data_IF_474030843510
#
_entry.id   IF_474030843510
#
_cell.length_a   1.000
_cell.length_b   1.000
_cell.length_c   1.000
_cell.angle_alpha   90.00
_cell.angle_beta   90.00
_cell.angle_gamma   90.00
#
_symmetry.space_group_name_H-M   'P 1'
#
loop_
_entity.id
_entity.type
_entity.pdbx_description
1 polymer ?
#
# COMPACT_ATOMS: atom_id res chain seq x y z
N UNK A 1 1.99 7.73 -0.22
CA UNK A 1 0.24 8.35 0.01
C UNK A 1 -0.16 7.97 0.17
N UNK A 2 -1.34 7.19 0.92
CA UNK A 2 -2.44 6.59 0.98
C UNK A 2 -3.46 6.17 0.32
N UNK A 3 -3.60 6.74 -1.29
CA UNK A 3 -4.55 6.75 -2.31
C UNK A 3 -5.26 5.49 -2.35
N UNK A 4 -4.13 4.47 -2.65
CA UNK A 4 -4.88 3.09 -2.56
C UNK A 4 -5.72 2.31 -1.59
N UNK A 5 -5.05 3.43 -0.15
CA UNK A 5 -6.18 2.64 0.98
C UNK A 5 -7.54 4.11 0.93
N UNK A 6 -7.39 4.89 0.31
CA UNK A 6 -8.24 5.62 0.30
C UNK A 6 -9.43 5.39 -0.20
N UNK A 7 -9.17 4.97 -1.97
CA UNK A 7 -10.16 4.16 -2.85
C UNK A 7 -10.60 3.02 -2.01
N UNK A 8 -9.53 2.01 -1.31
CA UNK A 8 -10.39 0.89 -0.69
C UNK A 8 -11.48 1.08 0.24
N UNK A 9 -11.16 2.13 1.44
CA UNK A 9 -11.86 2.47 2.46
C UNK A 9 -13.22 3.48 1.82
N UNK A 10 -13.50 3.95 0.17
CA UNK A 10 -14.21 4.56 -0.01
C UNK A 10 -15.14 3.49 -0.63
N UNK A 11 -14.62 2.85 -1.67
CA UNK A 11 -15.29 1.05 -1.86
C UNK A 11 -15.67 0.60 -0.98
N UNK A 12 -15.41 0.33 0.02
CA UNK A 12 -16.07 -0.45 1.22
C UNK A 12 -17.39 0.10 1.76
N UNK A 13 -17.08 1.49 1.62
CA UNK A 13 -18.57 2.56 2.39
C UNK A 13 -19.36 2.93 1.30
N UNK A 14 -19.04 2.82 -0.06
CA UNK A 14 -20.02 3.26 -1.43
C UNK A 14 -21.24 2.63 -1.13
N UNK A 15 -22.41 3.41 -1.14
CA UNK A 15 -23.77 2.54 -1.08
C UNK A 15 -24.05 2.36 -3.21
N UNK A 16 -23.27 2.78 -3.59
CA UNK A 16 -23.19 2.31 -5.21
C UNK A 16 -22.60 0.73 -5.56
N UNK A 17 -22.59 0.29 -6.69
CA UNK A 17 -21.43 -0.80 -7.53
C UNK A 17 -19.91 0.20 -7.72
N UNK A 18 -19.32 -0.43 -7.46
CA UNK A 18 -18.08 -0.04 -7.45
C UNK A 18 -17.02 -1.07 -7.51
N UNK A 19 -16.28 -1.16 -9.00
CA UNK A 19 -15.41 -1.39 -9.74
C UNK A 19 -14.32 -1.17 -9.43
N UNK A 20 -13.03 -2.03 -8.53
CA UNK A 20 -12.01 -1.55 -8.24
C UNK A 20 -10.80 -2.47 -8.68
N UNK A 21 -10.02 -1.62 -9.77
CA UNK A 21 -8.86 -2.23 -11.06
C UNK A 21 -7.40 -1.49 -10.32
N UNK A 22 -6.64 -1.91 -10.09
CA UNK A 22 -4.94 -1.88 -10.01
C UNK A 22 -4.98 -1.74 -11.68
N UNK A 23 -4.32 -0.85 -12.11
CA UNK A 23 -4.20 -0.23 -13.02
C UNK A 23 -3.32 -1.50 -13.90
N UNK A 24 -2.62 -2.13 -13.81
CA UNK A 24 -1.84 -3.50 -14.16
C UNK A 24 -2.54 -3.93 -15.06
N UNK A 25 -3.86 -4.36 -14.49
CA UNK A 25 -5.14 -5.35 -14.94
C UNK A 25 -5.96 -4.70 -16.17
N UNK A 26 -5.47 -3.27 -16.31
CA UNK A 26 -5.77 -2.56 -17.36
C UNK A 26 -5.11 -2.50 -18.70
N UNK A 27 -3.79 -3.21 -18.92
CA UNK A 27 -3.23 -3.48 -20.67
C UNK A 27 -3.99 -3.96 -21.85
N UNK A 28 -4.85 -4.53 -21.71
CA UNK A 28 -5.67 -5.04 -22.45
C UNK A 28 -7.06 -3.79 -22.41
N UNK A 29 -7.15 -3.08 -21.97
CA UNK A 29 -8.43 -2.22 -21.67
C UNK A 29 -9.05 -2.11 -20.32
N UNK A 30 -10.18 -1.22 -20.06
CA UNK A 30 -10.93 -0.99 -18.77
C UNK A 30 -12.09 -1.96 -18.87
N UNK A 31 -12.89 -1.82 -19.90
CA UNK A 31 -13.87 -2.60 -20.10
C UNK A 31 -13.48 -4.28 -19.96
N UNK A 32 -12.69 -4.70 -20.56
CA UNK A 32 -12.01 -5.81 -20.59
C UNK A 32 -11.44 -6.29 -19.16
N UNK A 33 -11.21 -5.79 -18.47
CA UNK A 33 -10.71 -5.83 -16.86
C UNK A 33 -11.71 -5.79 -15.87
N UNK A 34 -13.27 -4.89 -16.51
CA UNK A 34 -13.97 -5.44 -15.85
C UNK A 34 -15.08 -6.71 -16.10
N UNK A 35 -14.79 -6.99 -17.46
CA UNK A 35 -15.60 -7.77 -17.85
C UNK A 35 -15.19 -9.19 -17.38
N UNK A 36 -13.46 -9.50 -16.69
CA UNK A 36 -12.65 -10.36 -16.33
C UNK A 36 -13.19 -10.94 -14.85
N UNK A 37 -13.76 -9.53 -14.28
CA UNK A 37 -14.58 -9.55 -12.85
C UNK A 37 -15.68 -10.54 -12.89
N UNK A 38 -16.29 -10.21 -13.93
CA UNK A 38 -17.75 -10.19 -13.90
C UNK A 38 -17.53 -12.37 -14.51
N UNK A 39 -19.18 -13.04 -14.19
CA UNK A 39 -19.71 -14.22 -14.37
C UNK A 39 -20.97 -13.97 -15.24
N UNK A 40 -20.89 -15.23 -16.32
CA UNK A 40 -22.46 -15.69 -16.57
C UNK A 40 -22.99 -14.08 -17.61
N UNK A 41 -24.32 -13.68 -17.84
CA UNK A 41 -24.21 -12.67 -18.56
C UNK A 41 -23.84 -11.28 -18.53
N UNK A 42 -23.68 -10.82 -17.31
CA UNK A 42 -23.16 -9.56 -16.82
C UNK A 42 -21.90 -9.55 -17.53
N UNK A 43 -21.26 -10.53 -18.05
CA UNK A 43 -19.88 -10.41 -19.20
C UNK A 43 -19.94 -9.62 -20.62
N UNK A 44 -21.21 -9.48 -20.57
CA UNK A 44 -21.81 -9.14 -22.48
C UNK A 44 -21.54 -7.59 -22.32
N UNK A 45 -20.82 -7.15 -22.93
CA UNK A 45 -19.61 -6.08 -23.52
C UNK A 45 -20.79 -4.76 -23.70
N UNK A 46 -21.91 -5.01 -24.53
CA UNK A 46 -23.26 -3.97 -24.54
C UNK A 46 -24.09 -3.35 -23.18
N UNK A 47 -24.47 -4.91 -22.53
CA UNK A 47 -24.55 -4.33 -21.40
C UNK A 47 -23.55 -3.82 -19.76
N UNK A 48 -22.68 -4.09 -20.20
CA UNK A 48 -21.57 -3.36 -19.59
C UNK A 48 -21.22 -1.78 -20.10
N UNK A 49 -21.16 -1.61 -21.28
CA UNK A 49 -21.09 -0.22 -21.80
C UNK A 49 -22.31 0.56 -21.46
N UNK A 50 -23.45 -0.20 -21.74
CA UNK A 50 -24.94 0.62 -21.20
C UNK A 50 -24.89 0.78 -19.80
N UNK A 51 -24.24 -0.02 -18.46
CA UNK A 51 -24.25 0.20 -17.02
C UNK A 51 -22.60 1.28 -16.86
N UNK A 52 -21.56 1.32 -17.46
CA UNK A 52 -20.80 2.23 -17.34
C UNK A 52 -21.10 3.91 -18.03
N UNK A 53 -22.18 3.77 -19.33
CA UNK A 53 -22.26 4.78 -19.87
C UNK A 53 -23.69 5.38 -19.19
N UNK A 54 -24.12 4.79 -18.58
CA UNK A 54 -25.45 5.49 -17.84
C UNK A 54 -25.11 5.74 -16.13
N UNK A 55 -23.42 5.70 -16.01
CA UNK A 55 -22.91 5.58 -14.53
C UNK A 55 -23.82 5.16 -13.08
N UNK A 56 -24.17 3.81 -13.69
CA UNK A 56 -25.20 3.23 -12.91
C UNK A 56 -23.50 2.30 -11.67
N UNK A 57 -22.43 2.55 -12.50
CA UNK A 57 -21.48 1.78 -11.97
C UNK A 57 -20.14 3.10 -11.68
N UNK A 58 -19.54 3.37 -10.54
CA UNK A 58 -18.62 3.74 -10.26
C UNK A 58 -16.97 3.28 -10.56
N UNK A 59 -16.22 3.25 -11.55
CA UNK A 59 -14.88 2.83 -11.21
C UNK A 59 -13.57 3.29 -10.75
N UNK A 60 -12.96 2.80 -10.04
CA UNK A 60 -11.81 3.06 -9.18
C UNK A 60 -10.60 2.71 -10.22
N UNK A 61 -9.72 3.20 -10.53
CA UNK A 61 -8.44 2.68 -10.94
C UNK A 61 -7.09 3.19 -9.85
N UNK A 62 -6.12 2.11 -9.66
CA UNK A 62 -5.26 2.76 -8.55
C UNK A 62 -3.97 2.15 -9.36
N UNK A 63 -3.23 3.24 -9.14
CA UNK A 63 -1.72 3.47 -9.51
C UNK A 63 -1.39 3.36 -10.53
N UNK A 64 -1.98 4.29 -11.53
CA UNK A 64 -1.73 4.76 -12.87
C UNK A 64 -0.16 5.30 -13.72
N UNK A 65 0.34 5.65 -12.50
CA UNK A 65 2.45 5.61 -12.38
C UNK A 65 2.94 4.17 -12.94
N UNK A 66 2.35 3.61 -12.38
CA UNK A 66 2.85 1.87 -12.21
C UNK A 66 2.56 0.49 -13.85
N UNK A 67 2.22 1.73 -14.59
CA UNK A 67 1.83 1.08 -16.29
C UNK A 67 2.61 1.82 -17.27
N UNK A 68 2.42 0.95 -17.97
CA UNK A 68 3.25 1.63 -19.51
C UNK A 68 2.52 2.38 -20.10
N UNK A 69 3.12 3.58 -20.84
CA UNK A 69 2.26 4.57 -21.46
C UNK A 69 1.24 4.38 -22.21
N UNK A 70 0.93 3.13 -23.60
CA UNK A 70 0.17 2.55 -23.95
C UNK A 70 -1.12 2.11 -22.99
N UNK A 71 -0.40 1.47 -21.85
CA UNK A 71 -2.08 1.15 -20.76
C UNK A 71 -2.56 2.52 -20.32
N UNK A 72 -1.81 3.72 -20.18
CA UNK A 72 -2.67 4.80 -19.77
C UNK A 72 -3.10 5.50 -20.91
N UNK A 73 -2.63 5.25 -21.97
CA UNK A 73 -3.67 5.67 -22.95
C UNK A 73 -4.87 5.27 -23.23
N UNK A 74 -4.64 3.61 -22.90
CA UNK A 74 -6.18 2.95 -23.06
C UNK A 74 -6.86 3.63 -21.83
N UNK A 75 -6.68 3.72 -20.56
CA UNK A 75 -7.09 3.95 -19.78
C UNK A 75 -7.89 6.00 -20.20
N UNK A 76 -6.74 6.62 -20.35
CA UNK A 76 -7.63 7.84 -21.21
C UNK A 76 -8.56 7.74 -22.22
N UNK A 77 -8.62 6.94 -22.81
CA UNK A 77 -9.15 6.72 -24.22
C UNK A 77 -10.81 6.69 -23.45
N UNK A 78 -10.49 4.97 -22.64
CA UNK A 78 -11.64 4.86 -21.95
C UNK A 78 -12.47 5.87 -21.21
N UNK A 79 -11.95 6.79 -20.08
CA UNK A 79 -12.60 7.76 -19.30
C UNK A 79 -12.96 8.67 -20.02
N UNK A 80 -12.69 9.20 -21.57
CA UNK A 80 -12.67 10.29 -22.46
C UNK A 80 -14.17 9.65 -22.98
N UNK A 81 -14.29 8.58 -23.45
CA UNK A 81 -15.27 7.82 -24.07
C UNK A 81 -16.60 7.98 -23.35
N UNK A 82 -16.11 7.57 -21.94
CA UNK A 82 -17.24 7.51 -20.44
C UNK A 82 -17.56 8.72 -19.92
N UNK A 83 -17.44 10.15 -20.68
CA UNK A 83 -17.51 11.22 -19.76
C UNK A 83 -19.22 11.22 -18.64
N UNK A 84 -19.76 10.57 -18.96
CA UNK A 84 -20.97 10.34 -17.93
C UNK A 84 -20.88 9.26 -17.41
N UNK A 85 -20.03 9.04 -16.85
CA UNK A 85 -19.13 7.52 -15.79
C UNK A 85 -19.10 8.48 -14.89
N UNK A 86 -18.70 7.64 -13.59
CA UNK A 86 -18.15 8.35 -12.40
C UNK A 86 -16.77 7.51 -12.11
N UNK A 87 -15.55 7.65 -12.69
CA UNK A 87 -14.04 7.18 -12.69
C UNK A 87 -13.22 7.67 -11.52
N UNK A 88 -12.67 7.45 -10.68
CA UNK A 88 -11.54 8.02 -9.72
C UNK A 88 -10.51 7.18 -10.08
N UNK A 89 -8.75 7.85 -10.49
CA UNK A 89 -8.15 7.46 -10.92
C UNK A 89 -6.47 7.58 -9.72
N UNK A 90 -6.03 6.83 -9.28
CA UNK A 90 -5.11 7.75 -8.62
C UNK A 90 -3.59 7.54 -9.78
N UNK A 91 -2.68 8.27 -8.87
CA UNK A 91 -1.38 8.48 -9.30
C UNK A 91 -0.68 9.32 -8.50
N UNK A 92 0.52 8.79 -8.90
CA UNK A 92 2.04 9.56 -8.03
C UNK A 92 2.21 10.67 -8.98
N UNK A 93 2.97 11.84 -8.97
CA UNK A 93 3.48 12.65 -9.68
C UNK A 93 4.01 11.91 -10.99
N UNK A 94 3.81 12.40 -12.22
CA UNK A 94 4.30 11.69 -13.76
C UNK A 94 3.99 12.66 -14.61
N UNK A 95 4.50 12.19 -15.85
CA UNK A 95 4.34 12.87 -16.54
C UNK A 95 3.43 12.54 -17.80
N UNK A 96 2.71 12.69 -17.88
CA UNK A 96 1.52 12.53 -18.98
C UNK A 96 0.41 13.33 -18.59
N UNK A 97 -0.48 13.26 -19.77
CA UNK A 97 -1.56 13.94 -20.24
C UNK A 97 -2.62 13.32 -19.64
N UNK A 98 -3.77 13.94 -18.52
CA UNK A 98 -4.51 13.40 -18.40
C UNK A 98 -5.65 13.47 -18.98
N UNK A 99 -7.04 12.63 -18.76
CA UNK A 99 -7.85 12.92 -20.06
C UNK A 99 -8.51 14.28 -19.27
N UNK A 100 -9.09 15.21 -20.53
CA UNK A 100 -9.15 16.30 -21.07
C UNK A 100 -10.75 16.77 -19.85
N UNK A 101 -11.40 15.08 -19.42
CA UNK A 101 -12.50 15.88 -18.51
C UNK A 101 -12.13 15.54 -17.16
N UNK A 102 -11.01 15.15 -16.65
CA UNK A 102 -10.36 15.43 -15.62
C UNK A 102 -10.62 16.46 -14.68
N UNK A 103 -11.67 15.99 -13.39
CA UNK A 103 -10.47 16.94 -12.23
C UNK A 103 -9.29 16.38 -11.14
N UNK A 104 -8.60 17.46 -11.01
CA UNK A 104 -7.09 16.73 -10.34
C UNK A 104 -7.65 17.04 -9.18
N UNK A 105 -7.47 16.55 -7.98
CA UNK A 105 -7.46 16.42 -6.56
C UNK A 105 -6.02 15.89 -5.94
N UNK A 106 -5.70 16.58 -5.21
CA UNK A 106 -4.31 16.67 -4.60
C UNK A 106 -4.82 16.05 -2.78
N UNK A 107 -4.17 14.68 -2.29
CA UNK A 107 -4.27 14.46 -1.31
C UNK A 107 -3.06 15.48 -0.40
N UNK A 108 -3.95 15.69 0.46
CA UNK A 108 -3.13 16.64 1.61
C UNK A 108 -2.64 15.58 2.77
N UNK A 109 -1.06 16.38 3.29
CA UNK A 109 -0.30 15.60 4.21
C UNK A 109 -1.26 16.01 5.77
N UNK A 110 -1.37 14.46 6.42
CA UNK A 110 -2.21 14.57 7.92
C UNK A 110 -1.71 16.01 8.46
N UNK A 111 -3.04 16.04 9.28
CA UNK A 111 -2.32 17.35 10.53
C UNK A 111 -2.06 16.50 11.48
N UNK A 112 -1.25 17.19 12.25
CA UNK A 112 -0.86 16.63 13.68
C UNK A 112 -1.89 15.74 14.75
N UNK A 113 -2.88 15.95 14.67
CA UNK A 113 -4.12 15.53 15.07
C UNK A 113 -4.66 14.21 14.56
N UNK A 114 -4.53 14.38 13.04
CA UNK A 114 -4.66 13.07 12.55
C UNK A 114 -3.54 11.81 12.75
N UNK A 115 -2.40 12.46 13.06
CA UNK A 115 -1.31 11.68 13.59
C UNK A 115 -1.21 11.18 14.61
N UNK A 116 -1.50 11.88 15.47
CA UNK A 116 -1.57 11.48 17.07
C UNK A 116 -2.93 10.46 17.46
N UNK A 117 -4.27 11.10 17.00
CA UNK A 117 -5.25 10.16 16.63
C UNK A 117 -4.94 8.63 16.23
N UNK A 118 -4.20 8.60 15.10
CA UNK A 118 -3.86 7.08 14.11
C UNK A 118 -2.83 6.35 15.10
N UNK A 119 -1.74 6.64 15.56
CA UNK A 119 -1.02 6.26 16.29
C UNK A 119 -1.82 5.81 17.71
N UNK A 120 -2.52 6.96 18.16
CA UNK A 120 -3.10 6.18 19.57
C UNK A 120 -4.53 5.00 19.14
N UNK A 121 -5.38 4.96 18.65
CA UNK A 121 -6.10 4.04 17.50
C UNK A 121 -5.36 2.76 17.57
N UNK A 122 -4.13 3.11 16.71
CA UNK A 122 -3.17 1.46 17.15
C UNK A 122 -3.20 0.55 18.55
N UNK A 123 -3.07 1.29 19.27
CA UNK A 123 -2.87 0.78 20.91
C UNK A 123 -4.06 -0.39 20.20
N UNK A 124 -5.11 -0.68 20.12
CA UNK A 124 -5.77 -1.62 20.33
C UNK A 124 -5.63 -2.75 19.00
N UNK A 125 -4.92 -2.54 18.05
CA UNK A 125 -4.44 -3.95 17.20
C UNK A 125 -2.70 -4.29 17.26
N UNK A 126 -2.30 -3.86 18.12
CA UNK A 126 -1.03 -4.47 18.86
C UNK A 126 -0.78 -6.19 19.24
N UNK A 127 0.16 -6.52 18.32
CA UNK A 127 -0.01 -8.06 18.78
C UNK A 127 0.34 -8.25 20.22
N UNK A 128 0.24 -9.52 20.53
CA UNK A 128 0.29 -10.02 21.77
C UNK A 128 2.46 -10.09 22.07
N UNK A 129 3.11 -10.45 20.98
CA UNK A 129 4.47 -9.46 21.21
C UNK A 129 4.95 -8.21 21.63
N UNK A 130 4.09 -7.41 21.27
CA UNK A 130 4.47 -5.68 22.08
C UNK A 130 4.21 -5.71 23.15
N UNK A 131 5.84 -5.11 23.36
CA UNK A 131 6.84 -4.95 24.71
C UNK A 131 5.76 -3.79 25.52
N UNK A 132 5.33 -2.57 24.93
CA UNK A 132 4.69 -1.60 25.48
C UNK A 132 3.00 -1.53 25.29
N UNK A 133 2.20 -1.52 25.95
CA UNK A 133 0.69 -1.82 25.37
C UNK A 133 -0.47 -0.60 26.59
N UNK A 134 -1.49 -0.47 25.86
CA UNK A 134 -2.41 0.39 26.58
C UNK A 134 -2.21 1.26 26.56
N UNK A 135 -1.86 1.97 27.65
CA UNK A 135 -2.10 3.53 27.97
C UNK A 135 -0.51 4.32 28.00
N UNK A 136 0.50 3.09 28.48
CA UNK A 136 1.46 3.42 28.57
C UNK A 136 2.18 3.33 26.74
N UNK A 137 1.60 2.37 26.02
CA UNK A 137 2.20 2.69 24.43
C UNK A 137 1.33 4.19 24.32
N UNK A 138 0.33 4.84 23.91
CA UNK A 138 -0.03 5.85 23.87
C UNK A 138 0.39 6.98 24.89
N UNK A 139 0.92 7.02 25.95
CA UNK A 139 1.91 7.87 26.57
C UNK A 139 3.66 7.77 25.50
N UNK A 140 4.14 6.64 25.14
CA UNK A 140 5.17 6.92 24.56
C UNK A 140 4.97 7.27 23.04
N UNK A 141 3.84 7.02 21.92
CA UNK A 141 3.41 7.97 21.04
C UNK A 141 3.57 9.91 20.85
N UNK A 142 2.54 9.84 22.21
CA UNK A 142 2.75 11.29 22.45
C UNK A 142 4.23 11.64 23.27
N UNK A 143 4.50 11.26 23.71
CA UNK A 143 6.33 12.15 24.00
C UNK A 143 7.12 11.62 22.79
N UNK A 144 7.13 10.73 21.94
CA UNK A 144 7.53 10.75 20.44
C UNK A 144 7.28 11.53 20.01
N UNK A 145 5.81 12.08 19.63
CA UNK A 145 5.41 12.81 18.61
C UNK A 145 5.61 14.88 19.18
N UNK A 146 5.53 14.80 20.76
CA UNK A 146 6.18 16.35 21.34
C UNK A 146 7.68 16.54 21.26
N UNK A 147 8.41 15.22 20.92
CA UNK A 147 9.92 15.47 20.80
C UNK A 147 10.23 15.88 19.21
N UNK A 148 9.37 15.29 17.80
CA UNK A 148 9.62 15.34 16.73
C UNK A 148 8.69 16.37 15.68
N UNK A 149 7.74 16.51 16.54
CA UNK A 149 7.12 17.87 16.39
C UNK A 149 6.78 19.09 16.94
N UNK A 150 8.10 19.05 17.48
CA UNK A 150 8.29 20.45 18.69
C UNK A 150 8.52 21.97 17.55
N UNK A 151 7.76 22.66 18.19
CA UNK A 151 7.49 23.78 17.37
C UNK A 151 8.78 24.88 17.33
N UNK A 152 9.99 24.68 18.51
CA UNK A 152 10.69 24.80 18.55
C UNK A 152 12.08 24.59 16.81
N UNK A 153 11.67 23.09 16.83
CA UNK A 153 12.40 23.06 15.59
C UNK A 153 12.27 23.91 14.20
N UNK A 154 13.50 23.73 13.38
CA UNK A 154 13.07 25.07 12.17
C UNK A 154 12.19 24.36 11.41
N UNK A 155 11.28 25.82 10.47
CA UNK A 155 10.04 24.77 9.49
C UNK A 155 10.51 23.73 8.73
N UNK A 156 11.90 23.83 8.36
CA UNK A 156 12.22 22.65 6.85
C UNK A 156 11.68 21.94 7.96
N UNK A 157 12.45 21.71 9.28
CA UNK A 157 12.37 20.16 9.83
C UNK A 157 11.34 19.85 10.17
N UNK A 158 10.53 20.63 10.33
CA UNK A 158 9.39 20.08 11.26
C UNK A 158 8.50 19.58 9.78
N UNK A 159 8.04 20.35 8.81
CA UNK A 159 7.49 20.42 7.62
C UNK A 159 8.19 19.07 6.95
N UNK A 160 9.35 18.70 6.84
CA UNK A 160 10.04 17.23 6.74
C UNK A 160 8.92 16.21 7.88
N UNK A 161 9.10 16.40 8.61
CA UNK A 161 8.83 15.56 9.86
C UNK A 161 7.33 15.39 9.33
N UNK A 162 6.38 16.25 9.73
CA UNK A 162 4.89 16.47 8.65
C UNK A 162 4.61 15.61 7.65
N UNK A 163 5.97 15.60 6.72
CA UNK A 163 5.60 14.67 5.48
C UNK A 163 5.98 13.19 5.54
N UNK A 164 6.56 12.91 6.60
CA UNK A 164 7.15 11.52 6.92
C UNK A 164 6.22 10.96 7.24
N UNK A 165 5.51 11.63 8.34
CA UNK A 165 4.26 10.96 9.02
C UNK A 165 3.19 11.24 8.93
N UNK A 166 2.83 11.41 7.77
CA UNK A 166 1.69 11.30 6.61
C UNK A 166 1.57 10.21 5.80
N UNK A 167 2.77 9.45 5.95
CA UNK A 167 2.94 8.04 4.77
C UNK A 167 2.28 7.68 6.25
N UNK A 168 1.31 6.36 5.82
CA UNK A 168 0.42 5.73 6.87
C UNK A 168 1.80 4.91 7.02
N UNK A 169 2.22 3.97 6.09
CA UNK A 169 3.12 3.29 5.98
C UNK A 169 4.82 3.60 7.24
N UNK A 170 5.08 4.79 6.80
CA UNK A 170 6.19 5.27 7.83
C UNK A 170 5.20 5.35 9.47
N UNK A 171 4.00 5.75 9.28
CA UNK A 171 3.36 6.02 10.52
C UNK A 171 3.19 4.37 11.16
N UNK A 172 3.03 3.55 10.23
CA UNK A 172 2.27 2.47 10.60
C UNK A 172 3.71 1.33 11.64
N UNK A 173 5.11 1.64 10.80
CA UNK A 173 6.53 1.53 11.22
C UNK A 173 6.90 2.25 12.69
N UNK A 174 6.90 3.86 12.65
CA UNK A 174 6.79 4.16 13.88
C UNK A 174 5.96 3.54 15.34
N UNK A 175 4.57 3.39 14.69
CA UNK A 175 3.92 2.70 16.19
C UNK A 175 4.12 1.41 16.03
N UNK A 176 4.93 0.26 15.18
CA UNK A 176 5.54 -0.70 15.37
C UNK A 176 6.71 -0.95 16.43
N UNK A 177 8.12 -0.02 16.17
CA UNK A 177 8.76 0.61 16.70
C UNK A 177 8.18 0.85 18.55
N UNK A 178 7.86 1.53 18.83
CA UNK A 178 6.94 2.03 20.26
C UNK A 178 6.63 1.09 20.70
N UNK A 179 5.91 0.34 20.14
CA UNK A 179 5.32 -0.86 20.81
C UNK A 179 6.37 -2.04 20.55
N UNK A 180 7.29 -1.64 20.34
CA UNK A 180 8.69 -2.62 21.37
C UNK A 180 9.89 -2.12 21.51
N UNK A 181 9.50 -1.05 22.07
CA UNK A 181 10.45 -0.23 22.97
C UNK A 181 11.63 0.60 22.51
N UNK A 182 11.39 0.94 21.31
CA UNK A 182 12.45 1.27 20.32
C UNK A 182 12.42 2.70 20.41
N UNK A 183 13.03 3.43 19.74
CA UNK A 183 12.99 4.99 19.48
C UNK A 183 13.25 5.25 18.35
N UNK A 184 12.24 5.46 17.41
CA UNK A 184 12.37 5.69 16.13
C UNK A 184 12.90 6.47 15.58
N UNK A 185 14.07 6.51 14.85
CA UNK A 185 14.69 7.71 13.90
C UNK A 185 13.46 7.78 12.60
N UNK A 186 13.15 8.96 12.54
CA UNK A 186 11.92 9.06 11.34
C UNK A 186 12.78 8.92 10.03
N UNK A 187 14.10 9.67 9.81
CA UNK A 187 14.52 9.88 8.59
C UNK A 187 15.70 8.10 8.20
N UNK A 188 15.89 7.77 9.32
CA UNK A 188 16.22 6.00 9.15
C UNK A 188 15.63 4.88 9.21
N UNK A 189 13.87 4.89 8.94
CA UNK A 189 12.93 3.88 9.97
C UNK A 189 13.13 2.83 9.64
N UNK A 190 13.60 2.89 7.60
CA UNK A 190 13.60 1.37 7.13
C UNK A 190 14.69 0.60 7.57
N UNK A 191 16.14 1.44 7.60
CA UNK A 191 17.27 1.04 7.74
C UNK A 191 17.43 0.56 9.39
N UNK A 192 16.98 1.40 10.17
CA UNK A 192 16.47 0.86 11.73
C UNK A 192 15.67 -0.57 11.72
N UNK A 193 14.55 -0.17 11.31
CA UNK A 193 14.12 -1.60 11.07
C UNK A 193 14.46 -2.86 10.49
N UNK A 194 15.23 -2.73 9.43
CA UNK A 194 16.56 -3.61 8.89
C UNK A 194 17.21 -4.47 9.73
N UNK A 195 18.11 -3.48 10.35
CA UNK A 195 18.62 -3.18 11.36
C UNK A 195 18.65 -4.45 12.72
N UNK A 196 17.25 -3.85 13.00
CA UNK A 196 16.31 -4.99 14.43
C UNK A 196 16.36 -5.99 13.45
N UNK A 197 15.61 -6.20 12.46
CA UNK A 197 15.39 -7.55 11.56
C UNK A 197 16.90 -8.39 11.83
N UNK A 198 17.84 -7.90 11.30
CA UNK A 198 18.86 -8.52 10.74
C UNK A 198 19.88 -8.88 12.14
N UNK A 199 19.85 -8.18 12.99
CA UNK A 199 20.20 -8.43 14.31
C UNK A 199 19.32 -9.67 15.26
N UNK A 200 18.07 -9.86 15.15
CA UNK A 200 17.19 -11.13 15.56
C UNK A 200 17.66 -12.35 14.70
N UNK A 201 17.76 -11.76 12.91
CA UNK A 201 17.87 -13.26 12.47
C UNK A 201 19.69 -13.99 12.41
N UNK A 202 20.79 -13.22 13.11
CA UNK A 202 21.65 -13.48 13.22
C UNK A 202 21.83 -14.37 14.58
N UNK A 203 21.24 -13.67 15.50
CA UNK A 203 20.89 -14.64 17.18
C UNK A 203 20.45 -15.48 16.97
N UNK A 204 18.96 -15.94 15.92
CA UNK A 204 18.44 -16.74 15.86
C UNK A 204 19.21 -18.15 15.21
N UNK A 205 19.28 -17.80 13.57
CA UNK A 205 20.00 -18.41 13.43
C UNK A 205 21.53 -18.84 12.78
N UNK A 206 22.77 -17.85 13.68
CA UNK A 206 23.94 -17.84 13.09
C UNK A 206 24.88 -17.39 12.17
N UNK A 207 23.83 -17.16 11.17
CA UNK A 207 24.64 -16.48 10.16
C UNK A 207 23.84 -15.33 9.69
N UNK A 208 24.79 -14.17 9.25
CA UNK A 208 24.23 -12.63 8.36
C UNK A 208 23.01 -12.93 7.43
N UNK A 209 21.83 -12.02 7.52
CA UNK A 209 21.16 -11.84 6.65
C UNK A 209 22.11 -11.50 5.02
N UNK A 210 21.62 -12.25 4.13
CA UNK A 210 22.29 -11.94 3.25
C UNK A 210 21.94 -11.05 2.32
N UNK A 211 21.86 -9.89 2.76
CA UNK A 211 21.04 -8.74 1.81
C UNK A 211 21.41 -8.33 0.70
N UNK A 212 22.81 -8.71 -0.02
CA UNK A 212 23.44 -8.43 -1.52
C UNK A 212 22.80 -10.00 -2.21
N UNK A 213 22.66 -10.47 -1.88
CA UNK A 213 21.90 -11.62 -2.68
C UNK A 213 20.30 -11.24 -2.78
N UNK A 214 20.05 -11.08 -1.49
CA UNK A 214 18.80 -11.11 -1.92
C UNK A 214 18.57 -10.18 -2.49
N UNK A 215 18.97 -8.82 -2.03
CA UNK A 215 18.18 -7.13 -2.81
C UNK A 215 18.56 -7.84 -4.86
N UNK A 216 19.40 -8.69 -5.16
CA UNK A 216 20.23 -8.61 -6.20
C UNK A 216 18.71 -9.53 -6.99
N UNK A 217 18.36 -10.73 -5.97
CA UNK A 217 17.39 -11.43 -6.81
C UNK A 217 15.77 -10.74 -6.82
N UNK A 218 15.63 -9.74 -6.17
CA UNK A 218 14.53 -9.37 -5.78
C UNK A 218 14.56 -8.52 -7.02
N UNK A 219 15.87 -8.03 -7.49
CA UNK A 219 15.65 -7.03 -8.30
C UNK A 219 15.64 -7.75 -9.91
N UNK A 220 16.40 -8.62 -10.11
CA UNK A 220 15.85 -9.67 -11.11
C UNK A 220 14.72 -10.23 -11.48
N UNK A 221 13.80 -10.43 -10.29
CA UNK A 221 12.54 -10.63 -10.41
C UNK A 221 11.64 -9.02 -10.88
N UNK A 222 12.11 -8.48 -10.12
CA UNK A 222 11.12 -6.61 -10.44
C UNK A 222 11.69 -6.79 -12.38
N UNK A 223 13.07 -6.64 -12.71
CA UNK A 223 13.31 -6.10 -13.96
C UNK A 223 11.77 -7.31 -14.82
N UNK A 224 11.73 -8.44 -14.51
CA UNK A 224 11.24 -9.21 -15.24
C UNK A 224 9.12 -9.13 -14.87
N UNK A 225 9.15 -8.57 -14.05
CA UNK A 225 8.14 -8.42 -13.74
C UNK A 225 7.19 -8.86 -12.80
N UNK A 226 8.31 -9.88 -11.98
CA UNK A 226 7.73 -11.09 -11.14
C UNK A 226 7.77 -10.40 -9.62
N UNK A 227 6.48 -10.50 -8.65
CA UNK A 227 5.81 -10.31 -7.60
C UNK A 227 6.22 -11.02 -6.83
N UNK A 228 6.53 -12.50 -6.89
CA UNK A 228 6.47 -13.34 -6.06
C UNK A 228 7.60 -13.48 -5.01
N UNK A 229 7.89 -13.14 -3.86
CA UNK A 229 9.00 -13.62 -3.37
C UNK A 229 10.07 -15.30 -3.30
N UNK A 230 10.82 -15.54 -3.66
CA UNK A 230 11.54 -16.47 -3.94
C UNK A 230 11.81 -17.26 -2.85
N UNK A 231 10.59 -18.25 -1.88
CA UNK A 231 10.57 -18.86 -1.12
C UNK A 231 11.02 -20.00 -0.81
N UNK A 232 11.40 -20.84 -1.83
CA UNK A 232 12.13 -21.74 -2.08
C UNK A 232 13.38 -21.91 -1.63
N UNK A 233 14.19 -20.03 -1.77
CA UNK A 233 15.63 -19.85 -2.29
C UNK A 233 16.09 -19.11 -0.91
N UNK A 234 15.26 -18.39 -0.29
CA UNK A 234 15.24 -17.33 0.96
C UNK A 234 14.07 -17.97 2.21
N UNK A 235 13.88 -18.99 2.55
CA UNK A 235 12.58 -19.36 3.35
C UNK A 235 12.80 -18.36 4.79
N UNK A 236 14.56 -18.90 5.32
CA UNK A 236 14.58 -18.09 6.71
C UNK A 236 14.40 -16.39 6.46
N UNK A 237 14.91 -15.97 5.35
CA UNK A 237 15.03 -14.28 5.50
C UNK A 237 13.72 -14.11 5.36
N UNK A 238 12.64 -14.84 4.54
CA UNK A 238 11.13 -14.24 4.19
C UNK A 238 10.62 -14.88 5.77
N UNK A 239 10.49 -15.83 6.50
CA UNK A 239 9.97 -15.77 7.43
C UNK A 239 10.11 -15.13 8.83
N UNK A 240 11.79 -14.44 8.87
CA UNK A 240 12.39 -13.37 9.39
C UNK A 240 11.50 -12.01 9.29
N UNK A 241 11.20 -11.55 8.53
CA UNK A 241 11.28 -10.56 7.71
C UNK A 241 9.21 -10.48 7.50
N UNK A 242 8.71 -12.17 7.56
CA UNK A 242 7.19 -11.82 8.18
C UNK A 242 6.56 -11.79 9.15
N UNK A 243 7.62 -12.05 10.64
CA UNK A 243 7.44 -11.48 11.81
C UNK A 243 7.04 -10.80 12.34
N UNK A 244 5.75 -11.05 13.19
CA UNK A 244 4.87 -10.02 13.55
C UNK A 244 5.58 -8.31 13.92
N UNK A 245 6.61 -8.71 14.31
CA UNK A 245 7.61 -7.67 15.30
C UNK A 245 8.04 -6.51 14.11
N UNK A 246 8.08 -7.05 12.91
CA UNK A 246 8.63 -6.71 11.86
C UNK A 246 7.67 -5.98 10.54
N UNK A 247 7.03 -7.16 10.34
CA UNK A 247 6.15 -6.70 9.05
C UNK A 247 6.22 -6.58 7.69
N UNK A 248 7.75 -6.82 7.42
CA UNK A 248 8.37 -6.53 6.40
C UNK A 248 7.56 -7.20 4.56
N UNK A 249 7.13 -8.06 5.24
CA UNK A 249 6.55 -8.75 4.30
C UNK A 249 5.47 -9.31 4.67
N UNK A 250 4.13 -9.29 3.75
CA UNK A 250 3.01 -10.09 3.22
C UNK A 250 2.47 -11.45 2.83
N UNK A 251 1.84 -12.02 3.74
CA UNK A 251 1.52 -13.33 3.17
C UNK A 251 -0.13 -13.04 2.83
N UNK A 252 0.05 -13.24 1.23
CA UNK A 252 -1.58 -13.49 0.44
C UNK A 252 -1.77 -14.86 0.11
N UNK A 253 -3.04 -15.22 0.71
CA UNK A 253 -3.71 -16.58 0.36
C UNK A 253 -4.81 -16.18 -1.04
N UNK A 254 -4.24 -16.94 -2.19
CA UNK A 254 -5.68 -16.79 -2.80
C UNK A 254 -6.22 -18.27 -2.67
N UNK A 255 -7.63 -18.27 -2.54
CA UNK A 255 -8.52 -19.29 -3.07
C UNK A 255 -9.26 -18.96 -3.95
N UNK A 256 -8.44 -20.08 -4.98
CA UNK A 256 -8.70 -20.32 -6.56
C UNK A 256 -10.09 -21.35 -6.64
N UNK A 257 -11.50 -20.31 -6.60
CA UNK A 257 -12.78 -20.85 -6.44
C UNK A 257 -12.80 -22.10 -7.24
N UNK A 258 -12.07 -22.30 -7.90
CA UNK A 258 -12.36 -23.80 -9.29
C UNK A 258 -11.47 -24.16 -8.85
N UNK A 259 -10.69 -24.35 -8.33
CA UNK A 259 -9.19 -25.28 -7.67
C UNK A 259 -9.34 -25.23 -6.12
N UNK A 260 -9.15 -26.81 -5.37
CA UNK A 260 -9.27 -26.96 -4.14
C UNK A 260 -7.98 -26.86 -3.80
N UNK A 261 -7.13 -25.65 -4.36
CA UNK A 261 -5.30 -25.15 -3.96
C UNK A 261 -5.53 -24.13 -3.75
N UNK A 262 -5.05 -23.78 -2.38
CA UNK A 262 -5.01 -22.30 -1.98
C UNK A 262 -3.43 -22.22 -2.24
N UNK A 263 -3.07 -20.93 -3.00
CA UNK A 263 -1.81 -20.83 -3.59
C UNK A 263 -1.20 -19.62 -2.10
N UNK A 264 -0.13 -19.84 -2.02
CA UNK A 264 0.64 -18.86 -0.89
C UNK A 264 1.41 -18.11 -1.42
N UNK A 265 1.37 -16.56 -1.22
CA UNK A 265 2.29 -16.01 -1.94
C UNK A 265 2.86 -14.52 -0.91
N UNK A 266 4.20 -14.97 -0.92
CA UNK A 266 5.09 -13.72 0.28
C UNK A 266 4.97 -12.63 -1.03
N UNK A 267 4.70 -11.13 -0.44
CA UNK A 267 5.05 -10.30 -1.23
C UNK A 267 5.09 -9.00 -0.36
N UNK A 268 5.88 -7.95 -0.71
CA UNK A 268 6.56 -6.83 -0.30
C UNK A 268 5.25 -6.06 -0.13
N UNK A 269 4.56 -5.11 1.30
CA UNK A 269 3.61 -4.27 1.40
C UNK A 269 3.27 -3.69 0.24
N UNK A 270 2.34 -3.04 0.06
CA UNK A 270 2.15 -1.79 -1.14
C UNK A 270 1.82 -0.79 -1.03
#
# INVERSE_FOLDING_TARGET
>A
MGKSMFLRYDAKKSHRIVVFLPAFKCEKGVSEAIQAKLHGQAQDENFLRSLVYSGAIDIYIDGINEVSAETRAKICEFVEKNFRGNVIITTQPLEWIAPSTAKTYKLQPLTRLQIEQFLSERAARLGNEAKIKGDDYKKACKNYLVKILDNQLPSDELDASLRILSNPMDLSLVSTMISQSEHPDLFNLQQQQYNLMSAEYQREWKHDFPLKKFSMRIYQLRCNDETALPSDEFNKEIMSMEDEKYKMVVRREWSDINSNKTAKRMEFPP
#
